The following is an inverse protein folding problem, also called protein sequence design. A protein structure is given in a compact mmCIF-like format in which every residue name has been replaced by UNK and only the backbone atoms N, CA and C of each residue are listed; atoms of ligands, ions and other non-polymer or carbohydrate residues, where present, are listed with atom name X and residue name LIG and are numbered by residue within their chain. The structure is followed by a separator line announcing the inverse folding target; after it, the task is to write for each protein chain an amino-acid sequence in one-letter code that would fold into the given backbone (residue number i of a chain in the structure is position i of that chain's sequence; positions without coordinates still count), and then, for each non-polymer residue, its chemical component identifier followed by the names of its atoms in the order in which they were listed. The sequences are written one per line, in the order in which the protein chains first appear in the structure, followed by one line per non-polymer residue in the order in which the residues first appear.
data_IF_298951348772
#
_entry.id   IF_298951348772
#
_cell.length_a   1.000
_cell.length_b   1.000
_cell.length_c   1.000
_cell.angle_alpha   90.00
_cell.angle_beta   90.00
_cell.angle_gamma   90.00
#
_symmetry.space_group_name_H-M   'P 1'
#
loop_
_entity.id
_entity.type
_entity.pdbx_description
1 polymer ?
#
# COMPACT_ATOMS: atom_id res chain seq x y z
N UNK A 1 10.55 3.11 -6.23
CA UNK A 1 10.54 1.49 -5.82
C UNK A 1 9.69 0.50 -6.94
N UNK A 2 10.40 -0.67 -7.16
CA UNK A 2 9.83 -1.20 -7.97
C UNK A 2 9.40 -2.28 -7.59
N UNK A 3 7.77 -2.25 -8.45
CA UNK A 3 6.86 -3.64 -8.36
C UNK A 3 7.71 -4.93 -7.46
N UNK A 4 8.35 -5.47 -7.67
CA UNK A 4 8.99 -6.69 -7.77
C UNK A 4 9.65 -6.63 -5.78
N UNK A 5 10.20 -5.32 -5.50
CA UNK A 5 10.70 -5.19 -4.24
C UNK A 5 9.32 -4.92 -3.22
N UNK A 6 8.36 -3.99 -4.10
CA UNK A 6 7.28 -3.81 -3.08
C UNK A 6 6.43 -4.53 -3.04
N UNK A 7 6.16 -5.91 -3.61
CA UNK A 7 5.67 -7.57 -3.36
C UNK A 7 6.38 -8.01 -2.38
N UNK A 8 7.43 -8.12 -2.52
CA UNK A 8 8.37 -9.06 -1.70
C UNK A 8 8.57 -8.32 -0.06
N UNK A 9 8.89 -6.89 0.10
CA UNK A 9 8.41 -5.83 1.59
C UNK A 9 6.85 -6.44 1.66
N UNK A 10 6.02 -6.07 1.27
CA UNK A 10 4.50 -6.54 1.22
C UNK A 10 4.04 -7.66 2.42
N UNK A 11 4.54 -8.90 1.19
CA UNK A 11 4.26 -9.95 1.83
C UNK A 11 5.08 -10.64 2.85
N UNK A 12 6.81 -9.81 3.28
CA UNK A 12 6.79 -10.25 4.44
C UNK A 12 6.37 -9.39 5.66
N UNK A 13 5.81 -8.72 5.55
CA UNK A 13 4.91 -7.78 6.78
C UNK A 13 3.90 -8.39 6.82
N UNK A 14 3.23 -8.97 5.89
CA UNK A 14 1.71 -9.87 5.82
C UNK A 14 2.00 -11.39 6.44
N UNK A 15 2.91 -12.41 5.95
CA UNK A 15 3.21 -12.80 6.66
C UNK A 15 3.91 -13.05 8.22
N UNK A 16 4.13 -11.51 8.58
CA UNK A 16 5.46 -11.04 9.37
C UNK A 16 6.61 -12.33 9.85
N UNK A 17 7.10 -12.31 8.78
CA UNK A 17 8.57 -13.14 8.60
C UNK A 17 9.44 -12.46 7.21
N UNK A 18 10.94 -12.68 7.25
CA UNK A 18 11.52 -12.32 5.87
C UNK A 18 11.66 -13.41 5.11
N UNK A 19 11.56 -13.32 3.89
CA UNK A 19 11.44 -13.90 2.84
C UNK A 19 12.94 -14.60 2.24
N UNK A 20 13.36 -15.15 2.07
CA UNK A 20 14.25 -15.96 1.62
C UNK A 20 15.19 -15.56 0.35
N UNK A 21 14.26 -15.08 -0.75
CA UNK A 21 14.21 -15.10 -2.24
C UNK A 21 14.48 -13.69 -2.39
N UNK A 22 15.47 -13.05 -3.00
CA UNK A 22 15.95 -11.93 -3.68
C UNK A 22 14.48 -11.16 -4.54
N UNK A 23 14.44 -9.91 -4.52
CA UNK A 23 13.31 -9.09 -4.89
C UNK A 23 12.95 -9.91 -6.53
N UNK A 24 13.66 -10.02 -7.45
CA UNK A 24 13.49 -10.70 -8.87
C UNK A 24 12.77 -12.00 -8.50
N UNK A 25 12.81 -12.61 -7.57
CA UNK A 25 11.47 -13.75 -7.43
C UNK A 25 10.33 -13.38 -7.63
N UNK A 26 9.59 -12.14 -7.08
CA UNK A 26 8.64 -12.37 -7.33
C UNK A 26 8.42 -11.07 -8.64
N UNK A 27 9.05 -11.18 -9.69
CA UNK A 27 8.42 -10.69 -10.86
C UNK A 27 7.20 -11.16 -11.40
N UNK A 28 7.14 -11.81 -10.70
CA UNK A 28 5.81 -12.82 -11.80
C UNK A 28 4.42 -12.67 -11.27
N UNK A 29 4.95 -11.63 -10.25
CA UNK A 29 3.36 -10.93 -9.34
C UNK A 29 3.60 -9.26 -10.13
N UNK A 30 2.84 -9.44 -10.82
CA UNK A 30 2.39 -8.08 -11.42
C UNK A 30 1.00 -6.82 -10.95
N UNK A 31 0.89 -5.73 -11.19
CA UNK A 31 -0.28 -5.08 -10.29
C UNK A 31 0.04 -3.93 -11.05
N UNK A 32 -1.80 -3.03 -11.33
CA UNK A 32 -1.34 -1.74 -11.59
C UNK A 32 -2.31 -0.81 -10.40
N UNK A 33 -1.76 0.39 -10.47
CA UNK A 33 -2.55 1.42 -9.28
C UNK A 33 -3.13 1.96 -10.01
N UNK A 34 -4.66 2.24 -9.36
CA UNK A 34 -5.43 3.26 -9.90
C UNK A 34 -5.73 4.53 -8.81
N UNK A 35 -5.56 5.45 -8.96
CA UNK A 35 -6.22 6.42 -7.63
C UNK A 35 -6.77 7.33 -8.70
N UNK A 36 -8.44 7.66 -7.16
CA UNK A 36 -9.48 8.42 -7.44
C UNK A 36 -8.87 9.48 -7.90
N UNK A 37 -9.64 10.68 -8.64
CA UNK A 37 -9.22 12.32 -8.81
C UNK A 37 -10.11 12.29 -7.08
N UNK A 38 -9.41 13.18 -6.52
CA UNK A 38 -9.81 14.23 -5.76
C UNK A 38 -10.76 14.95 -5.78
N UNK A 39 -12.03 14.75 -5.35
CA UNK A 39 -13.32 15.47 -5.11
C UNK A 39 -13.90 15.90 -3.41
N UNK A 40 -13.91 17.30 -4.02
CA UNK A 40 -14.93 17.85 -2.83
C UNK A 40 -14.96 16.96 -1.60
N UNK A 41 -13.29 17.71 -0.64
CA UNK A 41 -13.14 16.80 0.40
C UNK A 41 -12.72 15.32 1.00
N UNK A 42 -13.20 14.62 0.11
CA UNK A 42 -13.26 13.24 -0.07
C UNK A 42 -11.43 12.74 0.16
N UNK A 43 -11.31 12.00 0.82
CA UNK A 43 -9.88 11.30 0.66
C UNK A 43 -9.96 10.90 -1.01
N UNK A 44 -8.60 10.49 -1.53
CA UNK A 44 -8.24 9.89 -2.39
C UNK A 44 -8.37 8.56 -2.07
N UNK A 45 -8.71 7.83 -3.07
CA UNK A 45 -8.74 5.72 -2.78
C UNK A 45 -7.92 5.40 -3.71
N UNK A 46 -6.73 4.72 -3.28
CA UNK A 46 -5.43 4.33 -3.87
C UNK A 46 -6.23 2.95 -4.26
N UNK A 47 -6.22 1.96 -5.57
CA UNK A 47 -6.50 0.68 -5.87
C UNK A 47 -5.01 0.29 -6.59
N UNK A 48 -4.74 -1.04 -6.14
CA UNK A 48 -4.16 -1.93 -6.24
C UNK A 48 -4.45 -3.29 -7.20
N UNK A 49 -4.39 -3.70 -7.88
CA UNK A 49 -5.14 -4.57 -8.81
C UNK A 49 -4.10 -5.52 -9.41
N UNK A 50 -3.98 -6.71 -8.85
CA UNK A 50 -3.37 -7.87 -9.62
C UNK A 50 -3.84 -8.94 -10.09
N UNK A 51 -3.35 -10.10 -9.78
CA UNK A 51 -3.85 -11.78 -10.11
C UNK A 51 -3.30 -12.38 -8.88
N UNK A 52 -2.72 -11.85 -7.92
CA UNK A 52 -2.71 -12.31 -6.74
C UNK A 52 -3.40 -12.44 -5.93
N UNK A 53 -3.95 -13.32 -4.81
CA UNK A 53 -4.48 -13.38 -4.02
C UNK A 53 -4.63 -12.32 -2.42
N UNK A 54 -3.65 -11.48 -2.75
CA UNK A 54 -3.54 -10.24 -2.20
C UNK A 54 -4.41 -9.34 -2.61
N UNK A 55 -4.64 -9.24 -3.84
CA UNK A 55 -5.27 -8.39 -4.47
C UNK A 55 -7.16 -8.26 -4.48
N UNK A 56 -7.60 -7.33 -4.31
CA UNK A 56 -7.35 -5.77 -4.83
C UNK A 56 -6.66 -5.51 -2.95
N UNK A 57 -5.93 -4.35 -3.49
CA UNK A 57 -5.16 -3.77 -2.09
C UNK A 57 -6.04 -2.57 -2.11
N UNK A 58 -7.25 -2.31 -1.10
CA UNK A 58 -7.72 -0.64 -1.39
C UNK A 58 -7.69 0.30 -0.47
N UNK A 59 -7.21 1.38 -0.10
CA UNK A 59 -6.63 2.30 0.78
C UNK A 59 -7.27 3.69 0.70
N UNK A 60 -7.75 4.31 1.73
CA UNK A 60 -7.75 5.88 1.69
C UNK A 60 -5.98 6.32 1.36
N UNK A 61 -5.51 6.97 0.37
CA UNK A 61 -4.48 7.58 0.59
C UNK A 61 -4.66 8.80 1.28
N UNK A 62 -3.36 9.46 2.26
CA UNK A 62 -3.56 9.98 3.61
C UNK A 62 -2.23 10.87 3.35
N UNK A 63 -2.04 12.36 3.21
CA UNK A 63 -1.30 12.94 3.30
C UNK A 63 -0.53 13.47 4.73
N UNK A 64 -1.26 13.52 6.00
CA UNK A 64 -0.78 13.80 7.35
C UNK A 64 0.19 12.58 7.46
N UNK A 65 1.10 12.95 8.00
CA UNK A 65 2.49 11.70 8.26
C UNK A 65 1.63 11.45 9.97
N UNK A 66 1.13 11.82 11.19
CA UNK A 66 0.37 11.40 11.87
C UNK A 66 -0.43 10.34 11.63
N UNK A 67 -0.82 10.08 10.51
CA UNK A 67 -2.07 9.71 10.13
C UNK A 67 -1.50 8.24 10.13
N UNK A 68 -0.50 8.38 8.88
CA UNK A 68 0.33 7.82 8.47
C UNK A 68 0.97 6.63 9.64
N UNK A 69 1.39 7.23 10.50
CA UNK A 69 2.36 6.91 11.47
C UNK A 69 1.67 6.15 12.61
N UNK A 70 0.55 6.43 12.77
CA UNK A 70 -0.70 6.00 13.44
C UNK A 70 -1.29 4.91 12.89
N UNK A 71 -1.63 4.82 11.89
CA UNK A 71 -2.39 3.61 10.94
C UNK A 71 -3.90 4.37 11.25
N UNK A 72 -4.05 5.94 10.90
CA UNK A 72 -6.01 6.46 10.96
C UNK A 72 -5.69 6.60 9.70
N UNK A 73 -6.96 5.53 9.35
CA UNK A 73 -7.52 5.33 7.81
C UNK A 73 -8.66 4.82 8.09
N UNK A 74 -9.68 5.17 7.51
CA UNK A 74 -10.89 4.18 7.29
C UNK A 74 -11.04 3.53 6.27
N UNK A 75 -10.20 3.51 5.59
CA UNK A 75 -10.64 2.16 4.48
C UNK A 75 -9.37 1.69 4.00
N UNK A 76 -8.59 0.60 4.64
CA UNK A 76 -8.05 -0.52 4.43
C UNK A 76 -8.22 -1.90 4.08
N UNK A 77 -8.33 -2.48 2.91
CA UNK A 77 -8.86 -3.51 2.43
C UNK A 77 -7.78 -4.49 1.96
N UNK A 78 -7.52 -5.95 2.31
CA UNK A 78 -6.71 -7.10 1.06
C UNK A 78 -7.55 -8.14 1.08
N UNK A 79 -7.44 -8.40 -0.34
CA UNK A 79 -8.29 -9.58 -0.87
C UNK A 79 -10.22 -8.93 -0.95
N UNK A 80 -10.41 -7.70 -0.70
CA UNK A 80 -11.84 -7.19 -0.23
C UNK A 80 -12.30 -7.44 1.31
N UNK A 81 -11.18 -8.01 2.16
CA UNK A 81 -11.27 -8.07 3.33
C UNK A 81 -10.76 -6.54 4.27
N UNK A 82 -11.28 -6.44 5.13
CA UNK A 82 -10.93 -5.10 6.39
C UNK A 82 -9.57 -5.47 6.78
N UNK A 83 -8.69 -4.52 6.65
CA UNK A 83 -7.19 -4.54 7.52
C UNK A 83 -7.71 -4.28 9.05
N UNK A 84 -7.28 -5.02 9.92
CA UNK A 84 -7.71 -4.28 11.20
C UNK A 84 -6.14 -3.91 11.67
N UNK A 85 -6.58 -2.65 12.71
CA UNK A 85 -5.58 -1.64 13.51
C UNK A 85 -4.81 -2.77 14.08
N UNK A 86 -3.48 -2.54 13.92
CA UNK A 86 -2.82 -3.60 14.18
C UNK A 86 -0.96 -2.71 13.70
N UNK A 87 -0.05 -3.32 13.86
CA UNK A 87 1.64 -2.39 13.84
C UNK A 87 1.64 -3.14 12.61
N UNK A 88 0.84 -4.51 12.04
CA UNK A 88 1.39 -4.80 10.31
C UNK A 88 0.19 -3.96 9.78
N UNK A 89 -0.66 -3.43 10.61
CA UNK A 89 -1.56 -2.59 9.12
C UNK A 89 -0.64 -1.31 9.04
N UNK A 90 -0.28 -0.76 10.44
CA UNK A 90 1.01 0.51 10.41
C UNK A 90 1.97 0.69 9.40
N UNK A 91 2.58 -0.76 9.07
CA UNK A 91 3.84 -1.52 8.61
C UNK A 91 3.16 -1.18 7.19
N UNK A 92 2.21 -1.65 6.84
CA UNK A 92 1.72 -2.27 5.69
C UNK A 92 1.29 -0.62 4.93
N UNK A 93 0.67 0.14 5.88
CA UNK A 93 0.09 1.88 5.27
C UNK A 93 1.75 2.61 4.59
N UNK A 94 2.65 2.32 6.16
CA UNK A 94 3.83 2.87 5.69
C UNK A 94 4.86 2.43 4.13
N UNK A 95 4.63 1.04 4.06
CA UNK A 95 5.33 1.12 3.00
C UNK A 95 4.44 1.22 1.95
N UNK A 96 2.90 0.98 1.74
CA UNK A 96 2.17 1.34 0.31
C UNK A 96 2.40 2.88 0.19
N UNK A 97 2.41 4.26 1.32
CA UNK A 97 2.73 5.38 0.66
C UNK A 97 3.78 5.49 0.50
N UNK A 98 5.11 5.05 0.88
CA UNK A 98 6.49 5.15 0.51
C UNK A 98 6.44 4.62 -0.82
N UNK A 99 5.97 3.33 -1.73
CA UNK A 99 5.26 3.03 -3.06
C UNK A 99 4.85 4.19 -3.86
N UNK A 100 3.60 4.84 -3.41
CA UNK A 100 3.05 5.79 -4.39
C UNK A 100 4.07 7.10 -4.67
N UNK A 101 4.58 7.42 -3.22
CA UNK A 101 5.65 8.38 -3.05
C UNK A 101 6.63 8.49 -3.90
N UNK A 102 7.41 7.29 -3.89
CA UNK A 102 8.78 7.08 -4.90
C UNK A 102 8.79 6.62 -6.36
N UNK A 103 7.51 6.47 -6.82
CA UNK A 103 6.59 6.18 -7.90
C UNK A 103 6.03 7.12 -8.75
N UNK A 104 6.05 8.52 -7.94
CA UNK A 104 5.31 9.66 -8.08
C UNK A 104 3.84 9.36 -8.75
N UNK A 105 3.36 8.53 -7.94
CA UNK A 105 1.77 8.33 -8.62
C UNK A 105 0.90 9.40 -6.82
N UNK A 106 1.96 9.77 -5.79
CA UNK A 106 0.98 10.82 -5.33
C UNK A 106 2.48 12.11 -5.18
N UNK A 107 1.43 13.23 -5.01
CA UNK A 107 2.57 14.23 -4.40
C UNK A 107 1.82 14.50 -3.01
N UNK A 108 2.84 14.43 -2.16
CA UNK A 108 2.51 14.74 -0.39
C UNK A 108 3.10 16.11 -0.75
N UNK A 109 2.03 17.19 -0.42
CA UNK A 109 2.40 18.50 -0.13
C UNK A 109 2.94 18.49 1.27
N UNK A 110 4.58 18.34 1.54
CA UNK A 110 5.35 19.03 2.12
C UNK A 110 5.18 20.13 2.12
N UNK A 111 4.48 21.35 3.07
CA UNK A 111 4.90 22.48 3.96
C UNK A 111 6.64 22.70 4.10
#
# INVERSE_FOLDING_TARGET
MNKSAFIKRFLEIYVNTTLPHPDDAYTHIDFDVMISPKCNDRSCIAVFSGDDVIFPIILEITDNPYHIELGYIDVFLIANKPVRKSKKQRDLLKLIMKYLQTNNLIKISHD
#
